data_IF_469268038846
#
_entry.id   IF_469268038846
#
_cell.length_a   1.000
_cell.length_b   1.000
_cell.length_c   1.000
_cell.angle_alpha   90.00
_cell.angle_beta   90.00
_cell.angle_gamma   90.00
#
_symmetry.space_group_name_H-M   'P 1'
#
loop_
_entity.id
_entity.type
_entity.pdbx_description
1 polymer ?
#
# COMPACT_ATOMS: atom_id res chain seq x y z
N UNK A 1 -44.07 14.43 63.94
CA UNK A 1 -43.32 15.50 62.91
C UNK A 1 -42.48 14.64 61.54
N UNK A 2 -42.67 13.75 61.22
CA UNK A 2 -41.45 12.82 60.43
C UNK A 2 -41.34 13.42 58.73
N UNK A 3 -39.69 13.09 59.52
CA UNK A 3 -38.70 13.87 58.17
C UNK A 3 -38.94 12.72 56.97
N UNK A 4 -39.47 12.76 56.17
CA UNK A 4 -39.37 11.93 54.97
C UNK A 4 -38.23 12.31 53.93
N UNK A 5 -36.70 11.60 53.92
CA UNK A 5 -35.54 11.69 53.44
C UNK A 5 -35.70 10.76 51.93
N UNK A 6 -36.41 11.77 50.52
CA UNK A 6 -36.27 11.07 49.42
C UNK A 6 -34.66 10.99 48.77
N UNK A 7 -34.02 9.53 48.34
CA UNK A 7 -32.86 9.62 48.20
C UNK A 7 -33.63 9.61 46.69
N UNK A 8 -32.83 10.43 46.16
CA UNK A 8 -32.67 10.25 44.82
C UNK A 8 -31.23 9.42 44.21
N UNK A 9 -31.63 8.64 43.60
CA UNK A 9 -30.19 7.86 42.96
C UNK A 9 -30.07 8.58 41.97
N UNK A 10 -28.87 8.87 41.47
CA UNK A 10 -28.18 9.03 40.71
C UNK A 10 -27.55 8.00 39.46
N UNK A 11 -28.60 8.05 38.36
CA UNK A 11 -27.80 6.91 37.45
C UNK A 11 -26.97 7.04 36.79
N UNK A 12 -25.51 7.56 36.89
CA UNK A 12 -24.40 7.69 36.43
C UNK A 12 -24.45 7.14 34.90
N UNK A 13 -24.83 6.87 33.80
CA UNK A 13 -24.77 5.86 32.38
C UNK A 13 -22.97 6.01 32.58
N UNK A 14 -22.55 5.08 32.28
CA UNK A 14 -21.24 5.04 32.08
C UNK A 14 -20.76 4.89 30.66
N UNK A 15 -20.40 5.89 30.02
CA UNK A 15 -19.98 6.13 28.14
C UNK A 15 -18.98 4.71 28.33
N UNK A 16 -18.55 4.03 28.45
CA UNK A 16 -17.96 2.95 28.41
C UNK A 16 -18.95 1.33 27.85
N UNK A 17 -20.05 1.59 28.23
CA UNK A 17 -20.84 0.21 27.43
C UNK A 17 -21.52 0.69 26.20
N UNK A 18 -20.78 1.71 25.15
CA UNK A 18 -21.25 1.76 24.32
C UNK A 18 -20.02 1.91 23.12
N UNK A 19 -18.72 1.87 23.49
CA UNK A 19 -17.87 1.75 23.07
C UNK A 19 -17.13 -0.20 22.86
N UNK A 20 -17.33 -0.85 24.02
CA UNK A 20 -17.34 -2.40 24.24
C UNK A 20 -18.72 -2.95 23.60
N UNK A 21 -19.65 -2.29 23.19
CA UNK A 21 -20.30 -3.22 22.30
C UNK A 21 -20.12 -2.69 20.54
N UNK A 22 -19.52 -1.69 20.72
CA UNK A 22 -19.28 -1.40 18.83
C UNK A 22 -17.93 -2.22 18.80
N UNK A 23 -16.87 -2.62 19.55
CA UNK A 23 -15.82 -3.65 19.38
C UNK A 23 -16.20 -4.98 19.38
N UNK A 24 -17.90 -5.52 19.39
CA UNK A 24 -18.13 -6.65 19.54
C UNK A 24 -19.39 -6.76 17.85
N UNK A 25 -18.99 -5.71 17.54
CA UNK A 25 -20.31 -5.49 16.13
C UNK A 25 -19.74 -6.68 14.68
N UNK A 26 -20.50 -6.93 14.40
CA UNK A 26 -19.62 -7.90 13.00
C UNK A 26 -18.94 -7.07 12.10
N UNK A 27 -19.36 -5.45 12.11
CA UNK A 27 -18.41 -4.60 11.23
C UNK A 27 -16.90 -4.50 11.67
N UNK A 28 -16.92 -4.26 13.30
CA UNK A 28 -15.80 -3.98 14.04
C UNK A 28 -14.85 -6.36 13.94
N UNK A 29 -15.47 -6.88 13.40
CA UNK A 29 -15.13 -7.85 13.70
C UNK A 29 -14.54 -8.40 12.01
N UNK A 30 -15.52 -7.62 11.12
CA UNK A 30 -14.72 -7.95 10.18
C UNK A 30 -13.92 -6.88 9.98
N UNK A 31 -13.60 -6.01 10.26
CA UNK A 31 -12.20 -4.96 9.99
C UNK A 31 -10.99 -5.83 10.64
N UNK A 32 -11.28 -6.83 11.76
CA UNK A 32 -10.14 -7.18 12.22
C UNK A 32 -9.93 -8.02 11.49
N UNK A 33 -10.76 -9.12 11.13
CA UNK A 33 -10.19 -10.25 9.99
C UNK A 33 -9.45 -9.69 8.96
N UNK A 34 -9.85 -8.50 8.72
CA UNK A 34 -9.11 -8.36 7.21
C UNK A 34 -7.34 -7.61 7.79
N UNK A 35 -7.71 -6.86 8.94
CA UNK A 35 -6.38 -6.59 8.99
C UNK A 35 -5.13 -7.84 10.03
N UNK A 36 -5.77 -8.84 10.30
CA UNK A 36 -5.32 -10.09 10.25
C UNK A 36 -5.23 -11.31 9.11
N UNK A 37 -5.35 -10.75 7.85
CA UNK A 37 -5.32 -10.80 6.34
C UNK A 37 -6.49 -12.29 6.78
N UNK A 38 -7.22 -12.51 7.14
CA UNK A 38 -8.05 -13.82 7.40
C UNK A 38 -9.51 -13.80 6.11
N UNK A 39 -9.21 -13.35 5.27
CA UNK A 39 -10.11 -12.85 4.31
C UNK A 39 -11.29 -13.44 3.72
N UNK A 40 -11.39 -14.60 4.29
CA UNK A 40 -12.17 -15.58 3.75
C UNK A 40 -13.51 -15.21 5.19
N UNK A 41 -12.61 -15.28 6.64
CA UNK A 41 -13.50 -14.88 7.39
C UNK A 41 -13.99 -12.82 7.96
N UNK A 42 -13.26 -12.19 6.90
CA UNK A 42 -13.81 -11.03 6.91
C UNK A 42 -14.89 -10.78 5.86
N UNK A 43 -14.83 -11.45 4.78
CA UNK A 43 -15.89 -11.57 4.05
C UNK A 43 -17.20 -12.26 4.45
N UNK A 44 -17.42 -13.20 5.54
CA UNK A 44 -18.35 -13.81 6.26
C UNK A 44 -18.88 -12.58 7.23
N UNK A 45 -18.24 -11.88 7.99
CA UNK A 45 -18.47 -10.65 8.76
C UNK A 45 -18.81 -9.73 8.45
N UNK A 46 -18.49 -9.29 7.06
CA UNK A 46 -19.19 -8.43 6.84
C UNK A 46 -20.55 -8.57 6.04
N UNK A 47 -20.51 -9.88 5.60
CA UNK A 47 -21.84 -10.09 5.03
C UNK A 47 -23.00 -10.02 6.09
N UNK A 48 -22.39 -10.76 7.46
CA UNK A 48 -23.62 -10.54 8.24
C UNK A 48 -23.43 -8.73 8.49
N UNK A 49 -22.84 -7.97 8.63
CA UNK A 49 -22.78 -6.63 9.30
C UNK A 49 -23.74 -5.53 8.26
N UNK A 50 -23.62 -6.15 6.84
CA UNK A 50 -24.21 -5.80 5.92
C UNK A 50 -26.26 -5.88 6.22
N UNK A 51 -26.12 -7.22 6.88
CA UNK A 51 -27.80 -6.97 7.41
C UNK A 51 -28.37 -5.72 7.87
N UNK A 52 -27.28 -4.65 8.74
CA UNK A 52 -27.72 -4.06 9.24
C UNK A 52 -27.59 -2.12 8.32
N UNK A 53 -28.33 -1.65 7.78
CA UNK A 53 -28.68 -0.85 6.44
C UNK A 53 -28.17 0.26 6.60
N UNK A 54 -27.48 0.66 7.69
CA UNK A 54 -26.96 1.78 8.14
C UNK A 54 -25.57 1.45 8.19
N UNK A 55 -24.82 0.07 8.22
CA UNK A 55 -23.25 -0.53 8.03
C UNK A 55 -23.25 -1.03 6.58
N UNK A 56 -24.21 -1.12 6.00
CA UNK A 56 -24.28 -1.77 4.31
C UNK A 56 -22.80 -1.28 3.43
N UNK A 57 -23.18 -0.04 3.74
CA UNK A 57 -21.87 0.23 2.82
C UNK A 57 -20.36 0.19 3.22
N UNK A 58 -20.27 0.47 4.45
CA UNK A 58 -18.93 0.44 4.75
C UNK A 58 -18.53 -1.34 4.98
N UNK A 59 -19.63 -2.19 5.57
CA UNK A 59 -19.43 -3.60 5.36
C UNK A 59 -19.24 -4.32 3.85
N UNK A 60 -19.72 -3.80 3.12
CA UNK A 60 -19.59 -3.89 1.48
C UNK A 60 -18.41 -3.25 1.10
N UNK A 61 -18.19 -2.19 1.82
CA UNK A 61 -16.17 -1.66 1.27
C UNK A 61 -15.12 -2.68 1.91
N UNK A 62 -15.32 -3.29 3.02
CA UNK A 62 -14.30 -4.26 3.52
C UNK A 62 -14.66 -5.85 2.85
N UNK A 63 -15.73 -6.15 2.90
CA UNK A 63 -15.86 -7.37 1.92
C UNK A 63 -14.98 -7.05 0.62
N UNK A 64 -15.84 -6.18 -0.71
CA UNK A 64 -14.67 -5.66 -1.81
C UNK A 64 -13.42 -5.68 -1.48
N UNK A 65 -12.53 -4.89 -0.13
CA UNK A 65 -11.24 -5.02 -0.33
C UNK A 65 -10.97 -6.59 0.50
N UNK A 66 -11.29 -7.42 1.15
CA UNK A 66 -11.06 -8.56 0.94
C UNK A 66 -11.11 -9.29 -0.23
N UNK A 67 -12.02 -9.18 -0.91
CA UNK A 67 -12.27 -10.43 -2.34
C UNK A 67 -10.95 -9.70 -3.09
N UNK A 68 -10.42 -8.49 -3.47
CA UNK A 68 -9.01 -8.24 -4.37
C UNK A 68 -7.84 -8.56 -3.63
N UNK A 69 -7.90 -9.13 -2.25
CA UNK A 69 -6.55 -9.27 -1.69
C UNK A 69 -6.61 -11.27 -1.73
N UNK A 70 -7.83 -11.39 -1.79
CA UNK A 70 -8.17 -12.97 -2.10
C UNK A 70 -7.83 -13.14 -3.35
N UNK A 71 -8.38 -12.65 -4.51
CA UNK A 71 -8.16 -12.14 -5.86
C UNK A 71 -6.75 -12.40 -6.41
N UNK A 72 -5.77 -11.14 -5.74
CA UNK A 72 -4.23 -11.16 -5.42
C UNK A 72 -3.27 -12.56 -4.97
N UNK A 73 -3.77 -13.33 -4.13
CA UNK A 73 -3.45 -14.24 -3.81
C UNK A 73 -3.96 -16.11 -4.82
N UNK A 74 -4.77 -15.70 -5.22
CA UNK A 74 -5.85 -16.92 -5.95
C UNK A 74 -6.02 -16.86 -7.85
N UNK A 75 -6.06 -15.68 -7.87
CA UNK A 75 -6.72 -15.58 -9.22
C UNK A 75 -7.97 -16.02 -9.58
N UNK A 76 -8.93 -16.26 -8.92
CA UNK A 76 -9.89 -16.75 -9.17
C UNK A 76 -10.91 -15.02 -9.28
N UNK A 77 -11.58 -15.68 -10.78
CA UNK A 77 -11.99 -14.32 -11.35
C UNK A 77 -13.38 -13.85 -10.99
N UNK A 78 -14.20 -14.87 -10.36
CA UNK A 78 -15.40 -14.72 -9.32
C UNK A 78 -14.98 -13.33 -8.14
N UNK A 79 -14.02 -13.53 -7.82
CA UNK A 79 -13.39 -12.61 -6.10
C UNK A 79 -13.23 -11.33 -7.10
N UNK A 80 -12.85 -10.83 -7.96
CA UNK A 80 -12.53 -9.61 -8.66
C UNK A 80 -14.15 -9.27 -9.18
N UNK A 81 -14.99 -9.77 -9.81
CA UNK A 81 -15.91 -9.41 -10.23
C UNK A 81 -16.85 -8.87 -9.12
N UNK A 82 -17.11 -9.82 -8.09
CA UNK A 82 -17.82 -10.11 -6.58
C UNK A 82 -17.46 -8.50 -5.88
N UNK A 83 -16.06 -8.27 -6.00
CA UNK A 83 -15.17 -6.72 -5.73
C UNK A 83 -16.21 -5.67 -6.32
N UNK A 84 -16.16 -5.62 -7.32
CA UNK A 84 -16.31 -4.77 -8.41
C UNK A 84 -17.67 -4.45 -8.76
N UNK A 85 -18.81 -5.09 -8.06
CA UNK A 85 -20.04 -5.28 -7.75
C UNK A 85 -20.47 -4.79 -6.36
N UNK A 86 -19.64 -5.02 -5.35
CA UNK A 86 -19.61 -4.41 -4.35
C UNK A 86 -19.16 -2.79 -4.90
N UNK A 87 -18.31 -2.77 -4.76
CA UNK A 87 -17.71 -1.38 -5.07
C UNK A 87 -18.60 -0.33 -5.71
N UNK A 88 -19.24 -1.19 -7.05
CA UNK A 88 -20.19 -0.25 -7.90
C UNK A 88 -21.66 0.10 -6.83
N UNK A 89 -22.31 -0.43 -6.00
CA UNK A 89 -23.13 -0.30 -5.18
C UNK A 89 -23.04 0.50 -3.74
N UNK A 90 -21.99 0.82 -3.71
CA UNK A 90 -21.30 1.93 -2.50
C UNK A 90 -22.07 3.40 -3.05
N UNK A 91 -22.40 3.34 -1.63
CA UNK A 91 -23.07 4.84 -1.90
C UNK A 91 -21.72 5.80 -0.84
N UNK A 92 -20.67 6.52 -1.40
CA UNK A 92 -19.74 7.43 -1.03
C UNK A 92 -19.82 8.09 0.04
N UNK A 93 -20.83 8.81 -0.44
CA UNK A 93 -21.32 9.75 0.45
C UNK A 93 -21.88 9.61 2.15
N UNK A 94 -21.88 8.63 2.37
CA UNK A 94 -22.58 7.61 3.55
C UNK A 94 -21.34 7.23 3.73
N UNK A 95 -19.98 7.25 3.59
CA UNK A 95 -19.09 6.96 4.22
C UNK A 95 -18.10 7.93 5.01
N UNK A 96 -17.26 7.20 5.83
CA UNK A 96 -16.18 8.18 6.53
C UNK A 96 -15.70 8.72 5.98
N UNK A 97 -14.88 9.39 6.50
CA UNK A 97 -13.63 10.34 5.43
C UNK A 97 -12.57 9.29 5.34
N UNK A 98 -11.84 8.50 6.16
CA UNK A 98 -11.01 7.43 6.06
C UNK A 98 -11.77 6.30 5.21
N UNK A 99 -13.54 5.83 4.93
CA UNK A 99 -13.85 4.63 4.14
C UNK A 99 -13.56 5.40 3.20
N UNK A 100 -13.79 6.51 2.96
CA UNK A 100 -13.87 7.40 1.57
C UNK A 100 -12.60 7.23 0.95
N UNK A 101 -11.53 7.25 1.52
CA UNK A 101 -10.01 6.77 1.10
C UNK A 101 -10.34 5.85 0.57
N UNK A 102 -10.62 4.44 1.17
CA UNK A 102 -10.02 3.16 1.38
C UNK A 102 -10.99 2.85 0.18
N UNK A 103 -12.05 3.62 0.00
CA UNK A 103 -13.21 3.25 -1.42
C UNK A 103 -12.37 3.55 -2.68
N UNK A 104 -11.75 4.93 -2.45
CA UNK A 104 -10.30 5.21 -3.71
C UNK A 104 -9.64 4.15 -3.72
N UNK A 105 -8.78 3.96 -2.93
CA UNK A 105 -8.14 3.07 -2.74
C UNK A 105 -8.35 1.28 -3.58
N UNK A 106 -9.71 1.06 -3.30
CA UNK A 106 -9.90 -0.25 -3.38
C UNK A 106 -10.67 -0.23 -5.17
N UNK A 107 -10.99 0.82 -5.78
CA UNK A 107 -11.39 1.17 -6.99
C UNK A 107 -9.91 1.16 -7.77
N UNK A 108 -8.69 1.87 -7.49
CA UNK A 108 -7.35 1.75 -8.15
C UNK A 108 -6.94 0.11 -7.74
N UNK A 109 -7.04 -0.49 -6.53
CA UNK A 109 -6.79 -1.85 -6.72
C UNK A 109 -7.32 -2.85 -8.08
N UNK A 110 -8.87 -2.26 -8.04
CA UNK A 110 -9.34 -3.60 -8.94
C UNK A 110 -9.04 -2.89 -10.60
N UNK A 111 -9.08 -1.54 -10.45
CA UNK A 111 -8.20 -1.19 -11.81
C UNK A 111 -7.41 -2.02 -12.79
N UNK A 112 -6.18 -1.54 -11.71
CA UNK A 112 -5.24 -2.47 -11.58
C UNK A 112 -5.12 -3.77 -11.67
N UNK A 113 -6.18 -4.58 -10.99
CA UNK A 113 -6.40 -6.00 -11.63
C UNK A 113 -6.85 -6.50 -12.65
N UNK A 114 -7.97 -5.36 -13.28
CA UNK A 114 -8.68 -5.47 -14.42
C UNK A 114 -7.67 -4.94 -15.65
N UNK A 115 -6.42 -5.14 -15.40
CA UNK A 115 -5.54 -4.56 -16.36
C UNK A 115 -5.76 -3.28 -17.21
N UNK A 116 -6.05 -2.01 -15.79
CA UNK A 116 -6.55 -1.70 -16.43
C UNK A 116 -5.25 0.03 -15.39
N UNK A 117 -3.79 -0.31 -16.11
CA UNK A 117 -2.96 -0.14 -14.89
C UNK A 117 -2.45 1.87 -14.93
N UNK A 118 -2.88 2.09 -16.52
CA UNK A 118 -2.91 3.51 -16.29
C UNK A 118 -3.96 4.61 -15.68
N UNK A 119 -5.43 4.01 -15.63
CA UNK A 119 -6.40 4.70 -14.94
C UNK A 119 -6.04 4.09 -13.52
N UNK A 120 -5.56 3.24 -12.89
CA UNK A 120 -5.04 3.01 -11.55
C UNK A 120 -4.62 3.76 -11.12
N UNK A 121 -3.30 4.20 -11.48
CA UNK A 121 -2.49 5.07 -11.49
C UNK A 121 -2.63 6.50 -11.00
N UNK A 122 -3.67 7.03 -12.07
CA UNK A 122 -4.20 8.22 -11.74
C UNK A 122 -5.53 8.40 -10.81
N UNK A 123 -6.02 7.47 -10.22
CA UNK A 123 -6.94 7.22 -8.71
C UNK A 123 -5.58 6.86 -7.65
N UNK A 124 -4.44 6.26 -7.81
CA UNK A 124 -3.62 5.90 -6.77
C UNK A 124 -3.10 7.70 -6.56
N UNK A 125 -3.05 8.09 -7.38
CA UNK A 125 -1.89 9.91 -7.32
C UNK A 125 -2.88 10.69 -6.75
N UNK A 126 -4.23 10.51 -6.44
CA UNK A 126 -5.63 11.31 -6.39
C UNK A 126 -5.49 10.96 -4.59
N UNK A 127 -5.15 9.39 -4.30
CA UNK A 127 -5.08 9.18 -2.94
C UNK A 127 -3.86 9.91 -2.26
N UNK A 128 -3.20 9.64 -2.83
CA UNK A 128 -1.26 10.29 -2.34
C UNK A 128 -1.09 11.47 -2.50
N UNK A 129 -2.31 12.18 -3.14
CA UNK A 129 -2.24 14.05 -2.99
C UNK A 129 -3.48 14.42 -2.07
N UNK A 130 -3.47 13.12 -0.95
CA UNK A 130 -4.64 13.50 -0.18
C UNK A 130 -3.71 13.86 0.98
N UNK A 131 -4.56 14.25 2.06
CA UNK A 131 -3.94 14.53 3.56
C UNK A 131 -3.29 13.46 4.14
N UNK A 132 -1.73 13.16 4.65
CA UNK A 132 -1.23 12.52 5.08
C UNK A 132 -1.45 11.49 6.72
N UNK A 133 -2.78 12.44 6.87
CA UNK A 133 -3.08 12.48 8.40
C UNK A 133 -4.03 11.38 8.36
N UNK A 134 -5.03 11.31 7.37
CA UNK A 134 -5.95 10.40 6.81
C UNK A 134 -5.47 9.14 6.02
N UNK A 135 -4.24 8.49 5.81
CA UNK A 135 -3.23 7.38 4.98
C UNK A 135 -2.42 6.66 6.03
N UNK A 136 -3.37 5.58 6.97
CA UNK A 136 -2.60 4.52 7.09
C UNK A 136 -1.91 3.75 5.75
N UNK A 137 -0.76 3.80 6.15
CA UNK A 137 0.04 2.52 5.17
C UNK A 137 -0.08 3.06 3.83
N UNK A 138 0.38 4.35 3.91
CA UNK A 138 0.79 5.32 2.78
C UNK A 138 2.01 4.56 1.87
N UNK A 139 2.52 3.81 2.21
CA UNK A 139 3.52 3.19 1.37
C UNK A 139 3.28 1.96 0.81
N UNK A 140 1.49 1.22 1.29
CA UNK A 140 1.45 0.91 0.65
C UNK A 140 0.63 1.29 -0.75
N UNK A 141 -0.22 2.32 -0.73
CA UNK A 141 -0.36 3.45 -1.88
C UNK A 141 0.50 3.56 -2.75
N UNK A 142 1.70 3.83 -1.86
CA UNK A 142 2.91 4.16 -2.78
C UNK A 142 3.17 3.16 -3.64
N UNK A 143 3.62 2.26 -3.33
CA UNK A 143 3.81 0.80 -3.83
C UNK A 143 2.82 0.42 -5.27
N UNK A 144 1.90 0.33 -4.76
CA UNK A 144 0.38 0.06 -5.75
C UNK A 144 0.39 1.16 -6.96
N UNK A 145 1.13 2.75 -6.66
CA UNK A 145 1.18 3.56 -7.63
C UNK A 145 2.17 3.71 -8.59
N UNK A 146 3.31 3.05 -8.09
CA UNK A 146 4.37 2.85 -8.86
C UNK A 146 4.25 1.54 -9.45
N UNK A 147 4.05 0.68 -9.07
CA UNK A 147 3.26 -0.58 -9.87
C UNK A 147 2.61 -0.06 -11.14
N UNK A 148 1.52 0.27 -10.64
CA UNK A 148 0.72 0.51 -11.97
C UNK A 148 1.55 1.68 -12.84
N UNK A 149 2.08 2.66 -12.68
CA UNK A 149 2.47 3.64 -13.39
C UNK A 149 4.14 2.19 -14.11
N UNK A 150 4.71 1.18 -13.26
CA UNK A 150 5.10 0.73 -13.99
C UNK A 150 4.84 -0.45 -15.47
N UNK A 151 3.61 -1.03 -15.04
CA UNK A 151 2.37 -1.47 -15.62
C UNK A 151 2.09 -1.07 -17.02
N UNK A 152 1.49 0.19 -17.14
CA UNK A 152 1.31 0.85 -18.07
C UNK A 152 2.48 1.51 -18.69
N UNK A 153 3.76 1.60 -18.18
CA UNK A 153 4.73 2.02 -18.94
C UNK A 153 5.21 0.40 -19.96
N UNK A 154 5.71 -0.15 -19.59
CA UNK A 154 5.94 -1.62 -20.52
C UNK A 154 5.01 -1.40 -21.99
N UNK A 155 4.28 -1.60 -22.35
CA UNK A 155 3.82 -1.34 -23.56
C UNK A 155 4.10 -0.18 -24.75
N UNK A 156 4.57 1.09 -23.88
CA UNK A 156 4.89 2.45 -24.03
C UNK A 156 6.13 2.26 -25.32
N UNK A 157 5.99 3.22 -25.98
CA UNK A 157 7.29 4.16 -26.55
C UNK A 157 8.39 4.33 -25.54
N UNK A 158 9.48 4.19 -25.88
CA UNK A 158 10.61 4.73 -25.02
C UNK A 158 10.51 5.93 -24.59
N UNK A 159 10.54 6.83 -25.76
CA UNK A 159 10.25 8.34 -25.11
C UNK A 159 9.26 8.41 -23.96
N UNK A 160 7.87 7.79 -24.57
CA UNK A 160 6.91 7.68 -23.16
C UNK A 160 7.26 7.03 -21.59
N UNK A 161 7.82 5.81 -22.13
CA UNK A 161 8.28 4.97 -21.17
C UNK A 161 9.03 5.71 -19.96
N UNK A 162 10.65 6.52 -20.62
CA UNK A 162 11.41 7.25 -19.70
C UNK A 162 10.65 8.47 -19.17
N UNK A 163 9.46 9.13 -19.79
CA UNK A 163 8.56 10.27 -19.35
C UNK A 163 7.64 9.71 -17.99
N UNK A 164 7.24 8.40 -18.10
CA UNK A 164 6.54 7.79 -16.77
C UNK A 164 7.77 7.51 -15.40
N UNK A 165 8.69 7.10 -16.08
CA UNK A 165 9.52 6.53 -15.24
C UNK A 165 10.62 7.86 -14.44
N UNK A 166 10.70 8.85 -15.15
CA UNK A 166 10.82 10.20 -14.46
C UNK A 166 9.81 11.00 -13.53
N UNK A 167 8.06 10.78 -13.95
CA UNK A 167 7.54 10.96 -12.87
C UNK A 167 7.31 10.37 -11.52
N UNK A 168 7.83 8.57 -11.50
CA UNK A 168 8.35 7.86 -10.54
C UNK A 168 9.28 8.29 -9.60
N UNK A 169 10.42 8.96 -10.80
CA UNK A 169 11.97 9.42 -9.39
C UNK A 169 11.22 10.01 -8.98
N UNK A 170 10.75 11.42 -9.50
CA UNK A 170 10.68 12.99 -9.01
C UNK A 170 9.29 12.10 -7.52
N UNK A 171 8.44 11.95 -7.82
CA UNK A 171 7.72 11.31 -6.58
C UNK A 171 8.66 10.50 -5.61
N UNK A 172 9.33 9.81 -5.78
CA UNK A 172 10.18 9.11 -4.23
C UNK A 172 11.21 9.85 -3.78
N UNK A 173 11.67 10.92 -4.75
CA UNK A 173 12.67 12.03 -4.67
C UNK A 173 11.96 12.19 -3.16
N UNK A 174 10.65 13.05 -3.72
CA UNK A 174 9.89 14.37 -2.94
C UNK A 174 9.09 13.67 -1.58
N UNK A 175 8.67 11.95 -1.83
CA UNK A 175 8.63 11.20 -0.55
C UNK A 175 9.55 10.83 0.80
N UNK A 176 11.07 10.18 -0.02
CA UNK A 176 12.14 10.22 0.41
C UNK A 176 12.64 12.17 1.49
N UNK A 177 12.26 13.26 1.11
CA UNK A 177 12.96 13.94 1.53
C UNK A 177 11.68 14.52 2.93
N UNK A 178 9.81 14.07 2.80
CA UNK A 178 9.21 13.98 3.66
C UNK A 178 9.42 13.04 4.68
N UNK A 179 9.82 11.54 3.92
CA UNK A 179 9.82 10.60 5.13
C UNK A 179 11.47 9.74 4.95
N UNK A 180 11.66 9.87 5.17
CA UNK A 180 13.24 9.36 5.31
C UNK A 180 13.25 7.80 5.24
N UNK A 181 12.53 7.42 6.22
CA UNK A 181 12.35 6.05 6.61
C UNK A 181 11.20 5.51 5.42
N UNK A 182 11.04 5.52 4.54
CA UNK A 182 10.06 4.90 3.49
C UNK A 182 10.73 3.87 3.11
N UNK A 183 10.87 2.24 3.24
CA UNK A 183 11.45 1.34 2.25
C UNK A 183 11.04 1.37 0.77
N UNK A 184 9.69 1.85 0.52
CA UNK A 184 8.67 2.02 -0.95
C UNK A 184 9.33 3.49 -1.61
N UNK A 185 9.75 3.84 -1.57
CA UNK A 185 10.42 5.40 -1.83
C UNK A 185 11.65 5.11 -2.11
N UNK A 186 12.38 4.51 -1.42
CA UNK A 186 13.87 4.36 -1.57
C UNK A 186 13.42 3.03 -2.78
N UNK A 187 12.89 2.04 -1.72
CA UNK A 187 13.16 0.99 -3.70
C UNK A 187 12.36 1.71 -4.76
N UNK A 188 11.36 2.04 -4.91
CA UNK A 188 11.25 2.75 -6.18
C UNK A 188 11.98 3.73 -6.47
N UNK A 189 13.06 4.50 -6.22
CA UNK A 189 13.49 5.30 -6.60
C UNK A 189 14.66 4.54 -7.54
N UNK A 190 15.41 3.57 -7.23
CA UNK A 190 16.30 2.42 -7.68
C UNK A 190 15.84 1.93 -9.38
N UNK A 191 14.53 1.11 -8.80
CA UNK A 191 13.90 0.64 -9.53
C UNK A 191 13.12 2.14 -10.80
N UNK A 192 12.99 2.71 -10.50
CA UNK A 192 12.40 3.50 -11.66
C UNK A 192 13.96 4.41 -12.70
N UNK A 193 14.86 4.38 -11.76
CA UNK A 193 16.10 5.15 -12.08
C UNK A 193 16.78 3.86 -13.52
N UNK A 194 16.77 2.53 -13.19
CA UNK A 194 16.86 1.47 -13.86
C UNK A 194 15.84 1.23 -14.99
N UNK A 195 14.60 1.54 -14.75
CA UNK A 195 13.69 1.45 -15.72
C UNK A 195 13.93 2.76 -17.16
N UNK A 196 14.44 3.93 -16.40
CA UNK A 196 14.89 4.78 -16.99
C UNK A 196 16.25 4.42 -17.94
N UNK A 197 17.03 3.50 -17.92
CA UNK A 197 18.39 3.45 -18.30
C UNK A 197 18.98 3.72 -17.71
N UNK A 198 19.24 4.71 -16.77
CA UNK A 198 20.03 5.30 -15.78
C UNK A 198 20.95 4.93 -14.91
N UNK A 199 21.17 3.25 -15.19
CA UNK A 199 22.10 2.71 -14.43
C UNK A 199 23.31 3.39 -13.80
N UNK A 200 23.85 4.39 -13.36
CA UNK A 200 24.61 5.17 -12.56
C UNK A 200 23.45 5.76 -11.67
N UNK A 201 22.81 6.30 -11.83
CA UNK A 201 21.03 6.79 -10.65
C UNK A 201 20.87 5.84 -9.80
N UNK A 202 20.57 4.30 -10.63
CA UNK A 202 20.19 3.42 -9.74
C UNK A 202 21.14 2.89 -8.79
N UNK A 203 22.59 2.48 -9.41
CA UNK A 203 23.64 2.22 -8.30
C UNK A 203 23.60 3.20 -7.30
N UNK A 204 23.69 4.31 -7.96
CA UNK A 204 24.05 5.65 -6.88
C UNK A 204 22.37 5.18 -5.46
N UNK A 205 21.61 5.50 -5.92
CA UNK A 205 20.61 5.20 -5.18
C UNK A 205 20.29 3.86 -4.85
N UNK A 206 20.32 2.49 -5.17
CA UNK A 206 21.01 1.64 -4.47
C UNK A 206 22.11 1.68 -3.23
N UNK A 207 23.19 2.03 -3.21
CA UNK A 207 23.85 2.51 -2.19
C UNK A 207 23.32 3.48 -1.26
N UNK A 208 22.48 4.16 -1.41
CA UNK A 208 22.04 5.56 -0.60
C UNK A 208 20.93 4.50 0.03
N UNK A 209 19.85 3.56 -0.63
CA UNK A 209 19.12 3.22 -0.02
C UNK A 209 19.45 1.94 0.95
N UNK A 210 20.95 1.18 0.76
CA UNK A 210 21.09 0.09 1.64
C UNK A 210 21.61 1.16 2.89
N UNK A 211 22.26 2.04 2.68
CA UNK A 211 22.66 2.88 3.73
C UNK A 211 21.63 3.20 4.87
N UNK A 212 20.66 3.88 4.34
CA UNK A 212 19.54 4.57 4.87
C UNK A 212 18.10 3.15 5.65
N UNK A 213 18.42 2.12 4.79
CA UNK A 213 17.55 1.15 5.16
C UNK A 213 17.34 0.66 6.87
N UNK A 214 18.21 0.98 7.64
CA UNK A 214 17.93 1.03 8.83
C UNK A 214 16.90 1.78 9.73
N UNK A 215 16.69 3.21 8.84
CA UNK A 215 15.62 3.83 9.59
C UNK A 215 14.59 3.29 9.35
N UNK A 216 14.06 2.13 8.49
CA UNK A 216 12.60 0.92 8.33
C UNK A 216 12.74 0.23 9.73
N UNK A 217 11.64 0.20 10.45
CA UNK A 217 10.77 -0.52 11.45
C UNK A 217 11.30 -1.69 11.86
N UNK A 218 11.56 -2.32 10.59
CA UNK A 218 12.59 -3.60 10.63
C UNK A 218 13.75 -3.64 10.83
N UNK A 219 14.74 -2.71 11.04
CA UNK A 219 16.06 -2.47 10.75
C UNK A 219 16.69 -2.80 9.63
N UNK A 220 15.55 -2.46 8.62
CA UNK A 220 15.55 -2.18 6.89
C UNK A 220 16.13 -3.76 6.60
N UNK A 221 16.21 -4.98 6.99
CA UNK A 221 16.43 -6.22 6.92
C UNK A 221 15.06 -6.84 5.57
N UNK A 222 13.82 -6.22 5.22
CA UNK A 222 12.94 -6.23 4.05
C UNK A 222 13.86 -5.36 2.34
N UNK A 223 14.03 -3.82 3.32
CA UNK A 223 14.50 -3.34 2.12
C UNK A 223 15.74 -3.76 1.41
N UNK A 224 17.01 -4.04 2.14
CA UNK A 224 18.29 -4.90 1.74
C UNK A 224 18.27 -6.20 0.80
N UNK A 225 17.41 -6.65 1.22
CA UNK A 225 16.84 -7.97 0.77
C UNK A 225 16.31 -7.24 -0.78
N UNK A 226 15.33 -7.16 -0.87
CA UNK A 226 15.11 -6.32 -2.13
C UNK A 226 15.84 -5.27 -2.81
N UNK A 227 16.43 -4.66 -2.26
CA UNK A 227 17.75 -3.75 -2.81
C UNK A 227 18.98 -4.69 -3.62
N UNK A 228 19.40 -6.07 -2.86
CA UNK A 228 20.65 -6.99 -3.07
C UNK A 228 19.85 -7.54 -4.12
N UNK A 229 18.37 -7.96 -4.34
CA UNK A 229 17.87 -8.54 -4.93
C UNK A 229 18.03 -7.83 -6.78
N UNK A 230 17.61 -6.92 -6.30
CA UNK A 230 17.43 -6.21 -7.81
C UNK A 230 18.77 -5.82 -8.14
N UNK A 231 20.04 -5.30 -7.62
CA UNK A 231 21.30 -5.29 -7.82
C UNK A 231 21.83 -6.31 -8.38
N UNK A 232 21.75 -7.42 -7.66
CA UNK A 232 22.50 -8.71 -8.16
C UNK A 232 21.97 -9.19 -10.11
N UNK A 233 20.47 -9.19 -9.37
CA UNK A 233 19.94 -10.02 -10.52
C UNK A 233 19.60 -9.19 -11.43
N UNK A 234 19.44 -8.01 -11.65
CA UNK A 234 19.41 -6.60 -12.86
C UNK A 234 20.09 -5.57 -13.07
N UNK A 235 20.85 -4.88 -11.97
CA UNK A 235 21.55 -3.60 -12.37
C UNK A 235 22.92 -4.15 -12.92
N UNK A 236 23.36 -5.42 -11.76
CA UNK A 236 24.76 -5.17 -12.18
C UNK A 236 25.35 -6.01 -13.56
N UNK A 237 24.16 -7.23 -14.39
CA UNK A 237 24.04 -7.68 -15.24
C UNK A 237 23.94 -6.55 -16.84
N UNK A 238 23.16 -5.38 -16.28
CA UNK A 238 22.81 -4.44 -17.71
C UNK A 238 24.15 -3.49 -17.68
N UNK A 239 24.57 -2.93 -16.34
CA UNK A 239 25.91 -2.06 -16.06
C UNK A 239 26.68 -2.68 -16.40
N UNK A 240 26.91 -3.89 -16.37
CA UNK A 240 28.34 -4.87 -16.99
C UNK A 240 28.69 -4.91 -18.85
N UNK A 241 27.01 -5.01 -19.34
CA UNK A 241 26.89 -5.13 -20.49
C UNK A 241 27.18 -3.50 -21.30
N UNK A 242 26.64 -2.68 -20.44
CA UNK A 242 26.70 -0.98 -20.91
C UNK A 242 28.10 -0.73 -20.21
N UNK A 243 29.33 -0.94 -19.87
CA UNK A 243 30.37 -0.79 -19.68
C UNK A 243 31.26 -1.57 -20.57
N UNK A 244 31.18 -2.45 -20.85
CA UNK A 244 31.94 -4.00 -21.22
C UNK A 244 32.76 -4.49 -20.52
N UNK A 245 32.97 -4.81 -19.04
CA UNK A 245 33.32 -5.41 -17.53
C UNK A 245 32.61 -6.37 -17.20
N UNK A 246 33.38 -7.58 -16.46
CA UNK A 246 32.35 -8.84 -16.44
C UNK A 246 31.85 -8.13 -15.35
N UNK A 247 30.83 -9.12 -15.10
CA UNK A 247 29.86 -8.37 -13.92
C UNK A 247 30.17 -9.38 -12.52
N UNK A 248 31.22 -9.79 -12.86
CA UNK A 248 31.79 -10.40 -11.32
C UNK A 248 32.76 -9.26 -10.63
N UNK A 249 33.51 -8.50 -11.37
CA UNK A 249 34.22 -7.27 -10.72
C UNK A 249 32.99 -6.42 -10.29
N UNK A 250 31.74 -6.05 -10.75
CA UNK A 250 30.98 -4.84 -10.42
C UNK A 250 30.56 -5.96 -9.13
N UNK A 251 30.04 -7.22 -9.36
CA UNK A 251 29.71 -8.00 -8.04
C UNK A 251 30.54 -7.82 -6.61
N UNK A 252 31.95 -7.60 -6.85
CA UNK A 252 32.41 -7.18 -6.24
C UNK A 252 32.66 -5.97 -4.79
N UNK A 253 32.61 -5.23 -6.30
CA UNK A 253 32.75 -3.95 -5.68
C UNK A 253 31.17 -3.52 -4.70
N UNK A 254 29.89 -4.12 -4.95
CA UNK A 254 28.68 -4.17 -4.65
C UNK A 254 29.42 -4.71 -3.25
N UNK A 255 29.26 -6.35 -3.33
CA UNK A 255 30.03 -6.92 -1.58
C UNK A 255 30.78 -6.41 -0.73
N UNK A 256 31.59 -5.16 -1.27
CA UNK A 256 33.08 -4.52 -0.53
C UNK A 256 32.41 -3.26 -0.22
N UNK A 257 31.14 -2.68 -0.85
CA UNK A 257 30.57 -1.82 -0.25
C UNK A 257 29.77 -2.11 0.61
N UNK A 258 28.88 -3.17 0.90
CA UNK A 258 27.53 -3.93 2.04
C UNK A 258 28.45 -3.92 3.09
N UNK A 259 29.80 -4.57 3.16
CA UNK A 259 30.54 -5.21 3.89
C UNK A 259 30.96 -3.76 4.99
N UNK A 260 31.27 -2.43 4.26
CA UNK A 260 31.68 -1.31 4.85
C UNK A 260 30.56 -1.10 5.43
N UNK A 261 29.22 -1.55 4.82
CA UNK A 261 27.89 -0.51 6.18
C UNK A 261 27.48 -1.43 6.13
N UNK A 262 27.69 -2.38 6.65
CA UNK A 262 26.49 -3.77 7.24
C UNK A 262 26.90 -3.73 9.16
N UNK A 263 26.73 -2.30 9.37
CA UNK A 263 27.01 -2.53 10.80
C UNK A 263 25.51 -2.33 11.76
#
# INVERSE_FOLDING_TARGET
MTRLVVLFALVLALPGAARAADDRSPLARARQLYNMRDFDAAIVAADEARKAPERADSADLIAARALLERFRASAVADDLEQARQRLRHLAPERLADRERLEYVIGLGEALYLDQSPGAAAAVFDSVLASDESLLDGRDLVLDWWASAVEEDARPRTEFERQALYQTVRARMREELARRPASATAAYWAIAAARGQGDLQGAWDAAQAGWVRAPLAPDHGAALRGDIDRLVQRAIIPERARAIGQPAESIREVWEAFKERWNR
#
